data_IF_379481571058
#
_entry.id   IF_379481571058
#
_cell.length_a   1.000
_cell.length_b   1.000
_cell.length_c   1.000
_cell.angle_alpha   90.00
_cell.angle_beta   90.00
_cell.angle_gamma   90.00
#
_symmetry.space_group_name_H-M   'P 1'
#
loop_
_entity.id
_entity.type
_entity.pdbx_description
1 polymer ?
#
# COMPACT_ATOMS: atom_id res chain seq x y z
N UNK A 1 0.03 -6.45 54.68
CA UNK A 1 0.46 -6.16 53.76
C UNK A 1 0.65 -7.45 53.19
N UNK A 2 0.25 -7.52 51.69
CA UNK A 2 0.50 -8.67 50.99
C UNK A 2 1.20 -8.02 50.22
N UNK A 3 2.52 -8.76 49.83
CA UNK A 3 3.65 -8.48 48.79
C UNK A 3 3.30 -8.81 47.20
N UNK A 4 3.36 -7.56 46.35
CA UNK A 4 2.97 -7.42 45.28
C UNK A 4 4.09 -8.32 44.20
N UNK A 5 3.21 -9.05 43.48
CA UNK A 5 4.33 -9.72 42.32
C UNK A 5 4.52 -9.29 41.08
N UNK A 6 5.67 -8.56 41.06
CA UNK A 6 5.68 -7.46 39.81
C UNK A 6 6.22 -9.05 38.71
N UNK A 7 5.50 -8.95 37.83
CA UNK A 7 5.81 -9.85 36.52
C UNK A 7 7.02 -8.86 35.90
N UNK A 8 7.92 -9.13 35.68
CA UNK A 8 9.11 -8.31 34.56
C UNK A 8 8.83 -9.19 33.58
N UNK A 9 7.70 -8.12 32.22
CA UNK A 9 8.05 -9.11 31.01
C UNK A 9 9.05 -8.50 30.39
N UNK A 10 10.42 -9.11 30.11
CA UNK A 10 11.51 -8.86 29.34
C UNK A 10 10.83 -8.98 27.71
N UNK A 11 10.75 -7.75 27.10
CA UNK A 11 10.53 -7.51 26.09
C UNK A 11 11.89 -8.15 25.76
N UNK A 12 11.88 -8.94 24.34
CA UNK A 12 13.07 -8.97 23.46
C UNK A 12 13.46 -8.29 22.62
N UNK A 13 13.95 -7.57 22.61
CA UNK A 13 14.31 -6.20 21.28
C UNK A 13 15.13 -8.02 20.76
N UNK A 14 14.37 -8.08 19.33
CA UNK A 14 14.99 -8.55 18.50
C UNK A 14 16.57 -7.97 17.88
N UNK A 15 17.71 -8.08 18.07
CA UNK A 15 18.60 -7.70 17.35
C UNK A 15 18.40 -7.98 15.74
N UNK A 16 17.78 -6.75 15.74
CA UNK A 16 17.70 -6.61 13.76
C UNK A 16 19.03 -6.16 13.50
N UNK A 17 19.81 -6.85 12.19
CA UNK A 17 20.92 -6.32 11.76
C UNK A 17 21.03 -5.43 11.37
N UNK A 18 22.64 -5.29 11.65
CA UNK A 18 22.62 -3.63 11.02
C UNK A 18 22.23 -3.28 9.32
N UNK A 19 21.54 -2.37 8.89
CA UNK A 19 20.51 -2.05 7.70
C UNK A 19 22.07 -2.58 6.43
N UNK A 20 21.79 -2.87 5.79
CA UNK A 20 22.05 -2.50 4.07
C UNK A 20 22.58 -1.24 3.72
N UNK A 21 21.91 -0.48 3.48
CA UNK A 21 22.13 0.96 3.60
C UNK A 21 21.22 2.10 4.38
N UNK A 22 21.67 3.07 5.13
CA UNK A 22 21.10 3.74 5.73
C UNK A 22 21.18 4.94 5.82
N UNK A 23 20.35 6.02 5.80
CA UNK A 23 20.96 7.27 5.71
C UNK A 23 19.76 8.73 7.04
N UNK A 24 20.31 8.88 7.63
CA UNK A 24 19.64 9.59 8.64
C UNK A 24 19.63 11.80 8.49
N UNK A 25 20.16 12.16 7.11
CA UNK A 25 19.90 13.25 6.98
C UNK A 25 21.08 13.85 7.91
N UNK A 26 21.59 13.78 9.15
CA UNK A 26 22.19 14.61 9.86
C UNK A 26 23.89 15.11 9.66
N UNK A 27 23.78 14.70 8.38
CA UNK A 27 25.35 15.26 7.61
C UNK A 27 25.17 15.61 6.08
N UNK A 28 23.83 16.51 6.16
CA UNK A 28 23.23 16.69 4.62
C UNK A 28 22.62 15.74 4.12
N UNK A 29 22.52 15.99 2.71
CA UNK A 29 21.28 15.22 1.82
C UNK A 29 21.63 13.95 1.72
N UNK A 30 22.93 13.52 1.41
CA UNK A 30 23.30 12.20 1.47
C UNK A 30 22.94 12.38 -0.15
N UNK A 31 23.46 12.68 -1.02
CA UNK A 31 23.04 12.39 -2.46
C UNK A 31 21.44 12.37 -3.28
N UNK A 32 20.62 12.52 -2.08
CA UNK A 32 19.18 12.99 -2.64
C UNK A 32 19.05 13.90 -3.22
N UNK A 33 18.42 13.80 -3.82
CA UNK A 33 18.13 15.22 -5.24
C UNK A 33 16.45 15.43 -5.57
N UNK A 34 15.83 16.33 -5.67
CA UNK A 34 14.72 16.28 -6.87
C UNK A 34 14.85 16.16 -8.33
N UNK A 35 14.68 14.69 -8.69
CA UNK A 35 14.63 14.40 -10.27
C UNK A 35 13.21 14.72 -11.14
N UNK A 36 12.33 14.76 -10.40
CA UNK A 36 11.31 15.24 -11.63
C UNK A 36 10.64 16.41 -10.12
N UNK A 37 9.71 16.96 -11.18
CA UNK A 37 8.57 18.52 -10.36
C UNK A 37 9.52 19.67 -10.28
N UNK A 38 8.79 20.76 -9.96
CA UNK A 38 9.52 21.86 -9.64
C UNK A 38 9.31 22.17 -7.93
N UNK A 39 10.66 21.73 -7.73
CA UNK A 39 10.71 21.87 -6.12
C UNK A 39 12.24 22.07 -5.37
N UNK A 40 12.40 21.74 -4.94
CA UNK A 40 13.76 21.96 -3.84
C UNK A 40 13.70 21.21 -2.74
N UNK A 41 15.41 20.94 -2.15
CA UNK A 41 15.32 20.14 -1.43
C UNK A 41 16.19 20.94 -0.03
N UNK A 42 16.50 20.19 0.48
CA UNK A 42 17.49 20.77 1.78
C UNK A 42 17.43 20.12 3.39
N UNK A 43 18.30 19.91 3.97
CA UNK A 43 18.15 19.28 5.39
C UNK A 43 17.33 20.57 5.97
N UNK A 44 16.43 20.21 7.38
CA UNK A 44 15.87 21.15 8.35
C UNK A 44 15.51 20.66 9.26
N UNK A 45 15.83 21.30 10.75
CA UNK A 45 15.07 20.76 11.91
C UNK A 45 13.67 21.05 12.05
N UNK A 46 13.04 19.79 12.36
CA UNK A 46 11.73 19.41 12.36
C UNK A 46 11.42 19.40 13.82
N UNK A 47 11.64 18.51 14.80
CA UNK A 47 11.12 18.70 15.77
C UNK A 47 12.46 18.40 16.94
N UNK A 48 12.41 17.96 18.19
CA UNK A 48 13.26 17.92 19.46
C UNK A 48 14.11 16.66 19.56
N UNK A 49 13.33 15.38 18.85
CA UNK A 49 13.51 14.06 18.35
C UNK A 49 14.07 13.82 17.25
N UNK A 50 13.54 15.11 15.73
CA UNK A 50 14.59 14.58 14.67
C UNK A 50 15.11 16.12 14.08
N UNK A 51 16.38 16.11 14.48
CA UNK A 51 17.15 17.24 14.52
C UNK A 51 17.44 17.66 13.10
N UNK A 52 17.59 16.95 12.23
CA UNK A 52 17.68 17.01 10.32
C UNK A 52 17.16 16.33 9.86
N UNK A 53 16.06 16.81 8.76
CA UNK A 53 15.37 15.46 8.10
C UNK A 53 15.57 16.09 6.84
N UNK A 54 15.06 15.28 5.91
CA UNK A 54 15.29 15.86 3.95
C UNK A 54 13.66 15.93 3.81
N UNK A 55 13.52 17.37 3.43
CA UNK A 55 12.74 18.45 3.67
C UNK A 55 12.38 18.72 1.71
N UNK A 56 11.52 18.42 1.24
CA UNK A 56 11.11 18.30 0.17
C UNK A 56 10.19 19.50 -0.24
N UNK A 57 10.81 20.65 -0.77
CA UNK A 57 9.16 22.16 -0.40
C UNK A 57 9.24 22.09 -2.43
N UNK A 58 7.59 21.69 -2.81
CA UNK A 58 7.83 22.14 -4.34
C UNK A 58 6.23 22.30 -4.18
N UNK A 59 5.63 22.72 -5.76
CA UNK A 59 4.09 22.86 -5.93
C UNK A 59 3.60 21.89 -6.32
N UNK A 60 2.64 21.38 -6.32
CA UNK A 60 2.09 19.88 -6.56
C UNK A 60 1.25 21.08 -7.45
N UNK A 61 1.41 20.11 -9.06
CA UNK A 61 -0.01 20.89 -10.04
C UNK A 61 -0.28 19.47 -10.66
N UNK A 62 -0.67 18.99 -11.82
CA UNK A 62 -1.02 17.74 -12.80
C UNK A 62 -0.17 16.89 -13.00
N UNK A 63 1.21 17.20 -11.97
CA UNK A 63 2.77 16.47 -12.45
C UNK A 63 2.87 15.81 -10.67
N UNK A 64 3.91 14.96 -10.89
CA UNK A 64 4.56 14.25 -9.58
C UNK A 64 5.80 14.99 -9.61
N UNK A 65 5.78 14.78 -7.79
CA UNK A 65 7.50 15.68 -7.45
C UNK A 65 7.77 13.92 -6.79
N UNK A 66 9.24 13.94 -7.30
CA UNK A 66 9.95 13.35 -6.98
C UNK A 66 11.09 13.33 -6.43
N UNK A 67 11.77 12.86 -5.18
CA UNK A 67 12.71 12.70 -4.12
C UNK A 67 13.79 11.54 -4.59
N UNK A 68 15.49 11.02 -4.84
CA UNK A 68 15.92 9.96 -4.92
C UNK A 68 17.04 9.89 -4.46
N UNK A 69 17.83 9.13 -5.07
CA UNK A 69 19.47 9.24 -4.14
C UNK A 69 20.11 7.97 -5.12
N UNK A 70 20.77 7.97 -5.30
CA UNK A 70 21.62 6.45 -5.94
C UNK A 70 22.56 6.31 -4.63
N UNK A 71 22.11 4.54 -4.06
CA UNK A 71 22.60 3.87 -2.86
C UNK A 71 24.37 3.99 -2.72
N UNK A 72 24.98 3.93 -4.01
CA UNK A 72 26.31 3.56 -3.73
C UNK A 72 27.01 2.59 -3.00
N UNK A 73 26.42 1.97 -3.06
CA UNK A 73 26.53 0.39 -2.07
C UNK A 73 25.29 -0.81 -3.02
N UNK A 74 25.74 -2.01 -2.54
CA UNK A 74 25.49 -3.25 -3.03
C UNK A 74 24.47 -3.16 -1.92
N UNK A 75 23.13 -3.75 -2.49
CA UNK A 75 22.26 -3.99 -0.92
C UNK A 75 21.19 -5.25 -1.43
N UNK A 76 22.41 -6.19 -1.81
CA UNK A 76 22.10 -7.53 -2.15
C UNK A 76 21.58 -8.41 -0.86
N UNK A 77 20.49 -8.98 -1.27
CA UNK A 77 19.76 -9.74 0.00
C UNK A 77 18.90 -8.99 0.41
N UNK A 78 18.85 -7.58 0.51
CA UNK A 78 17.97 -6.73 1.20
C UNK A 78 16.49 -7.58 0.61
N UNK A 79 15.69 -6.80 1.49
CA UNK A 79 14.36 -7.47 1.85
C UNK A 79 12.82 -6.44 2.32
N UNK A 80 13.64 -5.42 2.54
CA UNK A 80 12.42 -4.10 3.19
C UNK A 80 12.95 -3.26 2.73
N UNK A 81 12.35 -2.47 2.53
CA UNK A 81 12.04 -0.83 2.83
C UNK A 81 11.68 -0.28 3.62
N UNK A 82 12.50 0.99 4.48
CA UNK A 82 11.81 1.73 5.96
C UNK A 82 12.32 3.03 5.74
N UNK A 83 11.07 3.80 6.14
CA UNK A 83 11.92 5.63 6.77
C UNK A 83 10.56 5.96 7.45
N UNK A 84 10.66 7.23 7.98
CA UNK A 84 9.53 8.04 8.73
C UNK A 84 9.43 9.10 7.43
N UNK A 85 7.62 9.31 7.61
CA UNK A 85 7.48 9.97 6.38
C UNK A 85 6.50 11.32 6.76
N UNK A 86 6.41 12.23 6.48
CA UNK A 86 5.32 13.02 7.04
C UNK A 86 5.13 14.16 5.70
N UNK A 87 3.82 14.38 5.78
CA UNK A 87 3.77 15.03 4.58
C UNK A 87 2.92 16.39 4.59
N UNK A 88 2.66 17.73 4.28
CA UNK A 88 2.10 18.99 5.04
C UNK A 88 0.50 18.76 4.76
N UNK A 89 -0.09 18.25 3.36
CA UNK A 89 -1.46 17.42 3.14
C UNK A 89 -1.07 16.13 2.97
N UNK A 90 -2.81 15.51 2.66
CA UNK A 90 -2.84 14.10 2.63
C UNK A 90 -2.24 13.96 1.10
N UNK A 91 -1.66 12.62 1.25
CA UNK A 91 -0.61 12.73 -0.11
C UNK A 91 -0.63 10.84 -0.43
N UNK A 92 -0.64 10.93 -1.85
CA UNK A 92 -0.32 9.52 -2.80
C UNK A 92 1.29 9.41 -3.07
N UNK A 93 2.05 8.85 -1.99
CA UNK A 93 3.64 8.20 -2.52
C UNK A 93 3.55 6.97 -2.67
N UNK A 94 4.60 6.77 -3.98
CA UNK A 94 5.43 6.32 -4.45
C UNK A 94 6.62 5.75 -3.89
N UNK A 95 7.02 4.71 -2.88
CA UNK A 95 8.25 4.70 -2.08
C UNK A 95 8.69 3.12 -3.50
N UNK A 96 9.75 3.44 -3.77
CA UNK A 96 10.55 2.75 -4.91
C UNK A 96 11.89 2.45 -4.87
N UNK A 97 12.76 1.70 -5.64
CA UNK A 97 13.80 1.38 -5.71
C UNK A 97 13.95 1.22 -7.44
N UNK A 98 15.18 1.47 -7.69
CA UNK A 98 15.48 1.26 -9.79
C UNK A 98 16.79 0.82 -9.48
N UNK A 99 16.90 -0.24 -10.58
CA UNK A 99 17.27 -1.39 -10.72
C UNK A 99 18.79 -0.83 -11.98
N UNK A 100 19.98 -1.39 -11.88
CA UNK A 100 21.34 -0.54 -12.97
C UNK A 100 20.77 -0.41 -14.04
N UNK A 101 19.91 -1.25 -14.75
CA UNK A 101 19.09 -1.23 -16.16
C UNK A 101 18.08 0.09 -16.14
N UNK A 102 17.91 0.82 -15.06
CA UNK A 102 16.84 1.45 -15.49
C UNK A 102 15.30 0.94 -14.85
N UNK A 103 14.71 -0.37 -14.58
CA UNK A 103 13.79 -1.25 -14.11
C UNK A 103 13.54 -0.44 -12.85
N UNK A 104 12.30 0.44 -12.65
CA UNK A 104 11.76 1.22 -11.65
C UNK A 104 10.66 -0.14 -10.71
N UNK A 105 10.78 -0.42 -9.21
CA UNK A 105 9.56 -0.70 -8.71
C UNK A 105 9.23 0.21 -7.95
N UNK A 106 8.11 0.44 -7.16
CA UNK A 106 7.38 0.82 -6.32
C UNK A 106 6.20 0.51 -5.56
N UNK A 107 5.82 0.56 -4.47
CA UNK A 107 4.45 0.35 -4.10
C UNK A 107 3.71 1.65 -3.36
N UNK A 108 2.73 2.15 -3.71
CA UNK A 108 1.62 3.46 -2.92
C UNK A 108 1.75 3.33 -1.45
N UNK A 109 1.50 4.00 -1.46
CA UNK A 109 2.03 4.52 0.51
C UNK A 109 0.58 6.13 0.69
N UNK A 110 -0.44 5.64 1.30
CA UNK A 110 -1.29 7.05 1.78
C UNK A 110 -0.27 7.56 3.25
N UNK A 111 -0.18 9.05 2.65
CA UNK A 111 0.38 9.40 4.04
C UNK A 111 -0.70 10.58 4.27
N UNK A 112 -0.93 10.28 5.39
CA UNK A 112 -1.72 11.50 6.66
C UNK A 112 -1.26 13.16 6.92
N UNK A 113 -1.89 13.89 6.83
CA UNK A 113 -1.72 15.39 6.59
C UNK A 113 -0.90 15.22 8.08
N UNK A 114 0.37 16.27 8.40
CA UNK A 114 1.25 17.18 9.13
C UNK A 114 0.94 15.29 10.45
N UNK A 115 0.96 14.11 10.04
CA UNK A 115 1.61 13.65 10.99
C UNK A 115 2.71 12.58 10.60
N UNK A 116 3.49 12.15 11.24
CA UNK A 116 5.03 10.97 11.35
C UNK A 116 4.41 10.00 10.97
N UNK A 117 5.13 9.21 9.98
CA UNK A 117 3.99 7.71 10.19
C UNK A 117 5.56 7.02 9.29
N UNK A 118 5.81 5.85 9.98
CA UNK A 118 6.59 4.82 9.90
C UNK A 118 6.34 3.61 8.79
N UNK A 119 6.90 4.07 7.13
CA UNK A 119 6.78 3.49 6.16
C UNK A 119 7.97 2.30 6.27
N UNK A 120 7.70 1.22 6.56
CA UNK A 120 7.83 -0.50 6.69
C UNK A 120 7.52 -1.40 5.44
N UNK A 121 8.28 -1.43 4.02
CA UNK A 121 7.69 -1.60 3.11
C UNK A 121 8.65 -3.66 2.41
N UNK A 122 8.09 -4.30 2.55
CA UNK A 122 8.65 -5.62 2.09
C UNK A 122 8.53 -5.36 0.48
N UNK A 123 9.73 -5.70 -0.22
CA UNK A 123 10.02 -6.38 -1.64
C UNK A 123 8.96 -6.95 -2.03
N UNK A 124 8.44 -7.56 -2.07
CA UNK A 124 7.41 -8.56 -2.31
C UNK A 124 5.88 -7.64 -2.56
N UNK A 125 5.93 -6.38 -1.69
CA UNK A 125 4.65 -5.22 -2.14
C UNK A 125 5.22 -4.52 -3.62
N UNK A 126 6.49 -4.18 -3.85
CA UNK A 126 7.05 -3.64 -4.77
C UNK A 126 6.49 -4.27 -6.23
N UNK A 127 5.90 -3.30 -6.96
CA UNK A 127 5.48 -3.83 -8.28
C UNK A 127 6.28 -3.10 -9.51
N UNK A 128 6.51 -3.81 -10.41
CA UNK A 128 7.72 -2.75 -12.13
C UNK A 128 6.82 -1.94 -12.26
N UNK A 129 7.29 -0.71 -12.35
CA UNK A 129 6.07 0.40 -12.68
C UNK A 129 5.96 0.34 -14.11
N UNK A 130 4.60 1.28 -14.49
CA UNK A 130 3.62 1.08 -15.55
C UNK A 130 5.20 1.49 -16.71
N UNK A 131 4.53 0.79 -18.04
CA UNK A 131 5.42 0.81 -19.36
C UNK A 131 6.98 0.46 -19.25
N UNK A 132 7.66 0.31 -17.88
CA UNK A 132 9.19 -0.65 -17.54
C UNK A 132 8.98 -2.09 -18.11
N UNK A 133 10.03 -2.57 -18.54
CA UNK A 133 10.43 -3.87 -19.52
C UNK A 133 11.35 -4.74 -18.58
N UNK A 134 11.54 -5.94 -17.62
CA UNK A 134 12.51 -6.12 -17.02
C UNK A 134 13.10 -7.83 -17.15
N UNK A 135 14.03 -8.14 -17.23
CA UNK A 135 14.32 -9.42 -17.38
C UNK A 135 12.96 -10.72 -17.07
N UNK A 136 12.45 -10.46 -15.49
CA UNK A 136 12.37 -11.00 -15.14
C UNK A 136 10.76 -10.88 -14.46
N UNK A 137 10.47 -9.51 -14.18
CA UNK A 137 9.27 -8.95 -13.96
C UNK A 137 9.42 -9.23 -12.54
N UNK A 138 10.36 -9.10 -11.60
CA UNK A 138 10.76 -8.98 -10.18
C UNK A 138 11.66 -8.14 -9.71
N UNK A 139 11.78 -7.58 -8.68
CA UNK A 139 13.05 -6.43 -7.92
C UNK A 139 14.29 -7.59 -8.00
N UNK A 140 15.49 -7.25 -8.28
CA UNK A 140 16.51 -8.10 -8.25
C UNK A 140 17.37 -7.41 -7.38
N UNK A 141 17.46 -7.07 -5.88
CA UNK A 141 18.17 -6.70 -4.83
C UNK A 141 19.43 -6.77 -5.36
N UNK A 142 20.37 -7.27 -6.05
CA UNK A 142 21.65 -7.01 -6.70
C UNK A 142 21.95 -6.18 -7.27
N UNK A 143 20.82 -5.84 -8.24
CA UNK A 143 20.69 -4.88 -9.10
C UNK A 143 19.97 -3.56 -8.66
N UNK A 144 19.92 -3.39 -7.31
CA UNK A 144 19.17 -2.05 -7.00
C UNK A 144 20.47 -1.38 -6.94
N UNK A 145 20.17 0.20 -7.69
CA UNK A 145 21.07 0.89 -7.62
C UNK A 145 20.59 2.85 -6.97
N UNK A 146 19.47 2.59 -6.90
CA UNK A 146 18.68 3.65 -6.48
C UNK A 146 17.52 3.76 -5.80
N UNK A 147 17.32 4.15 -4.80
CA UNK A 147 16.23 4.93 -4.05
C UNK A 147 14.98 6.06 -4.13
N UNK A 148 13.80 6.08 -4.44
CA UNK A 148 13.13 7.20 -4.40
C UNK A 148 11.35 7.17 -4.06
N UNK A 149 11.14 8.10 -3.53
CA UNK A 149 10.25 8.70 -3.10
C UNK A 149 9.26 9.83 -3.93
N UNK A 150 7.82 9.28 -4.50
CA UNK A 150 6.69 10.00 -5.17
C UNK A 150 6.06 10.70 -4.69
N UNK A 151 5.68 11.75 -4.97
CA UNK A 151 4.58 12.35 -4.91
C UNK A 151 4.08 12.30 -5.87
N UNK A 152 2.81 11.51 -6.07
CA UNK A 152 1.71 11.36 -7.14
C UNK A 152 0.86 11.75 -6.69
N UNK A 153 0.23 12.57 -6.08
CA UNK A 153 -1.02 13.36 -5.66
C UNK A 153 -2.25 13.95 -6.97
N UNK A 154 -0.54 14.37 -7.18
CA UNK A 154 -1.24 15.41 -8.69
C UNK A 154 -1.63 14.58 -9.88
N UNK A 155 -1.20 13.34 -9.96
CA UNK A 155 -1.80 12.33 -11.40
C UNK A 155 -2.92 11.77 -11.07
N UNK A 156 -3.15 11.57 -9.69
CA UNK A 156 -4.39 10.91 -9.20
C UNK A 156 -5.25 11.85 -8.44
N UNK A 157 -5.65 13.09 -9.14
CA UNK A 157 -6.45 14.02 -8.09
C UNK A 157 -7.76 13.54 -8.44
N UNK A 158 -8.02 13.17 -9.36
CA UNK A 158 -9.44 12.63 -9.75
C UNK A 158 -10.13 11.47 -9.21
N UNK A 159 -9.17 10.53 -8.41
CA UNK A 159 -9.23 9.25 -7.79
C UNK A 159 -9.15 9.92 -6.29
N UNK A 160 -8.16 10.96 -5.60
CA UNK A 160 -8.62 11.35 -4.58
C UNK A 160 -8.51 12.80 -4.95
N UNK A 161 -9.07 13.38 -4.31
CA UNK A 161 -9.05 15.62 -4.33
C UNK A 161 -7.97 15.79 -3.84
N UNK A 162 -6.73 16.15 -4.76
CA UNK A 162 -5.60 17.04 -4.75
C UNK A 162 -5.88 17.96 -4.97
N UNK A 163 -5.99 19.32 -3.92
CA UNK A 163 -5.74 20.63 -4.18
C UNK A 163 -4.77 21.21 -4.97
N UNK A 164 -4.65 21.69 -5.84
CA UNK A 164 -2.87 22.17 -6.54
C UNK A 164 -2.35 23.36 -5.26
N UNK A 165 -1.30 23.36 -5.14
CA UNK A 165 -0.39 24.27 -4.81
C UNK A 165 0.95 23.76 -3.87
N UNK A 166 1.34 24.87 -2.87
CA UNK A 166 2.42 24.86 -2.09
C UNK A 166 2.41 23.43 -1.37
N UNK A 167 3.32 22.69 -1.50
CA UNK A 167 3.71 21.28 -0.30
C UNK A 167 4.73 21.33 0.07
N UNK A 168 4.84 20.20 1.23
CA UNK A 168 6.01 19.81 1.31
C UNK A 168 5.78 18.60 2.34
N UNK A 169 6.78 17.96 2.26
CA UNK A 169 7.26 16.34 2.41
C UNK A 169 8.24 15.93 3.09
N UNK A 170 8.73 15.40 4.52
CA UNK A 170 9.75 15.13 5.07
C UNK A 170 9.91 13.62 5.29
N UNK A 171 11.43 13.19 4.89
CA UNK A 171 11.89 12.01 5.12
C UNK A 171 12.91 11.61 6.18
N UNK A 172 12.91 10.83 7.08
CA UNK A 172 14.00 10.81 7.72
C UNK A 172 14.28 8.57 8.55
N UNK A 173 15.48 8.75 8.61
CA UNK A 173 16.08 7.50 9.09
C UNK A 173 15.72 6.26 8.00
N UNK A 174 15.88 6.92 6.68
CA UNK A 174 15.49 5.53 5.70
C UNK A 174 16.60 4.67 5.74
N UNK A 175 16.35 3.29 5.64
CA UNK A 175 16.96 1.95 4.97
C UNK A 175 16.40 1.13 4.68
N UNK A 176 17.64 0.37 4.16
CA UNK A 176 17.36 -0.87 3.51
C UNK A 176 17.46 -2.19 4.40
N UNK A 177 16.80 -3.28 4.95
CA UNK A 177 16.97 -3.89 5.43
C UNK A 177 16.96 -5.21 4.77
N UNK A 178 17.67 -6.33 5.65
CA UNK A 178 17.74 -8.02 5.10
C UNK A 178 16.71 -8.90 5.43
N UNK A 179 16.26 -7.87 6.73
CA UNK A 179 14.73 -8.91 7.31
C UNK A 179 13.23 -8.48 6.61
N UNK A 180 12.36 -9.35 6.44
CA UNK A 180 11.04 -8.75 5.82
C UNK A 180 10.39 -8.04 6.91
N UNK A 181 9.82 -7.07 5.74
CA UNK A 181 8.79 -6.21 6.60
C UNK A 181 7.59 -6.72 7.44
N UNK A 182 6.96 -6.39 8.59
CA UNK A 182 5.61 -6.53 9.29
C UNK A 182 4.74 -6.99 7.84
N UNK A 183 4.55 -6.33 7.06
CA UNK A 183 3.55 -6.46 5.87
C UNK A 183 4.30 -7.13 4.71
N UNK A 184 5.04 -8.32 5.01
CA UNK A 184 5.68 -9.09 4.14
C UNK A 184 4.39 -9.82 3.45
N UNK A 185 4.65 -10.14 2.00
CA UNK A 185 3.78 -11.53 1.87
C UNK A 185 4.43 -12.53 2.53
N UNK A 186 3.38 -13.72 2.13
CA UNK A 186 4.26 -15.20 2.74
C UNK A 186 5.56 -15.24 2.28
N UNK A 187 6.54 -15.57 3.40
CA UNK A 187 7.99 -15.41 2.82
C UNK A 187 8.54 -16.52 2.12
N UNK A 188 8.07 -17.40 2.16
CA UNK A 188 7.97 -18.57 0.66
C UNK A 188 7.18 -18.33 -0.40
N UNK A 189 6.40 -17.85 -0.76
CA UNK A 189 5.42 -17.63 -1.80
C UNK A 189 4.81 -19.01 -2.18
N UNK A 190 4.56 -19.74 -1.07
CA UNK A 190 3.40 -20.81 -1.11
C UNK A 190 2.11 -20.75 -0.40
N UNK A 191 1.29 -21.35 -0.85
CA UNK A 191 -0.16 -21.74 -0.29
C UNK A 191 -0.02 -22.15 1.17
N UNK A 192 -0.73 -21.41 2.13
CA UNK A 192 -1.55 -20.20 1.83
C UNK A 192 -0.57 -19.34 1.76
N UNK A 193 -1.04 -18.34 0.96
CA UNK A 193 -0.44 -16.95 0.77
C UNK A 193 -0.77 -15.52 1.59
N UNK A 194 -0.65 -15.53 2.13
CA UNK A 194 -0.92 -13.83 3.28
C UNK A 194 -0.60 -13.13 2.26
N UNK A 195 -1.49 -12.13 2.26
CA UNK A 195 -1.80 -10.86 1.40
C UNK A 195 -1.55 -9.60 2.70
N UNK A 196 -2.33 -9.90 3.43
CA UNK A 196 -2.27 -8.53 4.92
C UNK A 196 -2.77 -8.81 6.22
N UNK A 197 -2.40 -8.83 7.32
CA UNK A 197 -2.69 -8.95 8.38
C UNK A 197 -2.69 -7.47 9.47
N UNK A 198 -2.52 -6.32 8.25
CA UNK A 198 -2.15 -4.81 9.08
C UNK A 198 -0.99 -4.60 9.94
N UNK A 199 -0.68 -5.68 9.98
CA UNK A 199 0.19 -5.50 11.29
C UNK A 199 1.62 -4.11 10.69
N UNK A 200 1.64 -3.83 9.56
CA UNK A 200 2.71 -3.07 8.87
C UNK A 200 1.99 -1.59 8.95
N UNK A 201 0.44 -1.56 9.69
CA UNK A 201 -0.38 -0.21 9.85
C UNK A 201 -1.24 -0.37 8.21
N UNK A 202 -2.12 0.79 8.29
CA UNK A 202 -3.08 0.74 7.41
C UNK A 202 -2.58 1.26 6.09
N UNK A 203 -1.44 1.39 5.75
CA UNK A 203 -0.29 3.04 4.75
C UNK A 203 -0.61 2.12 2.71
N UNK A 204 -0.74 1.14 3.46
CA UNK A 204 -1.00 0.64 1.73
C UNK A 204 -2.39 0.54 1.15
N UNK A 205 -3.28 1.01 1.84
CA UNK A 205 -4.57 1.02 1.93
C UNK A 205 -5.63 2.61 1.69
N UNK A 206 -6.04 2.85 0.37
CA UNK A 206 -6.89 3.96 0.48
C UNK A 206 -8.06 3.94 0.84
N UNK A 207 -8.68 4.96 1.14
CA UNK A 207 -10.01 5.10 1.38
C UNK A 207 -10.69 6.12 -0.07
N UNK A 208 -11.03 5.80 -0.89
CA UNK A 208 -11.80 6.08 -1.69
C UNK A 208 -12.68 7.21 -1.13
N UNK A 209 -13.73 6.87 -0.43
CA UNK A 209 -14.60 7.60 0.13
C UNK A 209 -14.25 7.02 1.92
N UNK A 210 -14.30 7.99 2.97
CA UNK A 210 -13.86 7.90 4.38
C UNK A 210 -13.01 7.92 4.94
N UNK A 211 -12.34 6.78 5.85
CA UNK A 211 -11.39 6.78 6.46
C UNK A 211 -10.57 5.51 6.63
N UNK A 212 -9.32 5.24 6.20
CA UNK A 212 -8.75 4.06 6.47
C UNK A 212 -8.28 3.87 7.91
N UNK A 213 -8.33 3.19 9.13
CA UNK A 213 -7.31 3.37 10.28
C UNK A 213 -7.19 2.12 10.29
N UNK A 214 -6.32 1.86 11.23
CA UNK A 214 -5.72 0.57 12.43
C UNK A 214 -6.70 0.42 13.78
N UNK A 215 -7.72 -0.47 13.81
CA UNK A 215 -8.44 -0.48 15.30
C UNK A 215 -8.12 -2.07 15.99
N UNK A 216 -7.63 -1.90 16.91
CA UNK A 216 -7.52 -2.87 17.75
C UNK A 216 -6.58 -4.66 16.76
N UNK A 217 -5.88 -3.87 15.78
CA UNK A 217 -5.11 -4.64 14.91
C UNK A 217 -5.91 -5.14 13.60
N UNK A 218 -6.70 -4.42 13.43
CA UNK A 218 -7.58 -4.59 12.10
C UNK A 218 -7.63 -3.85 11.45
N UNK A 219 -8.00 -4.10 10.13
CA UNK A 219 -8.24 -2.72 9.07
C UNK A 219 -9.82 -2.06 9.28
N UNK A 220 -9.79 -0.94 10.15
CA UNK A 220 -11.12 -0.45 9.57
C UNK A 220 -11.50 0.66 8.57
N UNK A 221 -12.54 0.63 8.05
CA UNK A 221 -12.75 1.34 7.12
C UNK A 221 -13.97 1.69 7.40
N UNK A 222 -13.92 3.04 7.53
CA UNK A 222 -15.12 3.89 8.10
C UNK A 222 -15.92 4.92 7.24
N UNK A 223 -17.27 4.70 6.40
CA UNK A 223 -17.51 5.94 5.70
C UNK A 223 -19.29 5.98 6.33
N UNK A 224 -19.78 6.95 5.72
CA UNK A 224 -20.88 8.03 6.25
C UNK A 224 -21.94 7.28 5.56
N UNK A 225 -22.05 6.29 4.59
CA UNK A 225 -23.03 5.40 4.31
C UNK A 225 -23.79 6.88 2.44
N UNK A 226 -24.80 6.36 2.99
CA UNK A 226 -25.40 7.01 1.08
C UNK A 226 -25.64 8.72 1.84
N UNK A 227 -25.10 9.57 1.02
CA UNK A 227 -25.01 11.25 1.55
C UNK A 227 -25.18 11.95 0.13
N UNK A 228 -25.61 12.81 -0.20
CA UNK A 228 -26.08 13.83 -1.57
C UNK A 228 -24.79 14.10 -1.75
N UNK A 229 -23.73 13.36 -2.18
CA UNK A 229 -22.43 13.28 -2.63
C UNK A 229 -22.75 12.65 -3.62
N UNK A 230 -22.97 13.23 -5.01
CA UNK A 230 -23.52 12.17 -5.99
C UNK A 230 -22.25 11.01 -6.63
N UNK A 231 -20.89 11.43 -6.60
CA UNK A 231 -20.03 11.07 -7.50
C UNK A 231 -19.14 10.35 -6.89
N UNK A 232 -19.34 9.89 -5.22
CA UNK A 232 -18.00 9.08 -4.88
C UNK A 232 -18.31 7.84 -4.16
N UNK A 233 -17.39 6.77 -4.97
CA UNK A 233 -17.56 5.32 -4.93
C UNK A 233 -17.28 5.04 -3.72
N UNK A 234 -17.98 4.29 -2.66
CA UNK A 234 -17.90 3.90 -1.32
C UNK A 234 -16.77 2.74 -1.26
N UNK A 235 -15.31 3.02 -1.59
CA UNK A 235 -14.72 1.51 -1.67
C UNK A 235 -13.49 2.09 -0.66
N UNK A 236 -12.79 1.05 -0.80
CA UNK A 236 -11.32 1.40 -0.13
C UNK A 236 -10.52 0.28 -1.06
N UNK A 237 -9.14 0.67 -1.26
CA UNK A 237 -8.72 -0.23 -2.43
C UNK A 237 -6.75 -0.20 -2.11
N UNK A 238 -6.84 -1.40 -2.10
CA UNK A 238 -5.18 -2.17 -1.75
C UNK A 238 -4.88 -2.60 -3.11
N UNK A 239 -3.22 -1.45 -3.06
CA UNK A 239 -2.09 -1.83 -3.99
C UNK A 239 -1.36 -3.18 -3.52
N UNK A 240 -1.57 -3.98 -4.50
CA UNK A 240 -0.94 -5.35 -3.81
C UNK A 240 0.63 -5.86 -5.23
N UNK A 241 1.51 -6.06 -4.27
CA UNK A 241 2.79 -6.85 -4.97
C UNK A 241 2.35 -7.85 -5.52
N UNK A 242 3.60 -8.82 -6.46
CA UNK A 242 3.48 -9.65 -6.98
C UNK A 242 2.71 -10.61 -6.36
N UNK A 243 1.76 -11.36 -6.70
CA UNK A 243 1.07 -12.49 -6.40
C UNK A 243 1.57 -14.32 -7.03
N UNK A 244 1.11 -14.91 -6.71
CA UNK A 244 1.87 -16.21 -7.09
C UNK A 244 0.83 -16.84 -8.19
N UNK A 245 1.40 -16.92 -9.22
CA UNK A 245 0.38 -17.53 -10.76
C UNK A 245 -0.10 -19.01 -10.01
N UNK A 246 0.22 -19.53 -9.19
CA UNK A 246 -0.13 -21.52 -9.50
C UNK A 246 -0.37 -21.12 -7.80
N UNK A 247 -1.24 -22.30 -8.08
CA UNK A 247 -2.06 -23.35 -7.30
C UNK A 247 -3.09 -22.72 -6.40
N UNK A 248 -3.39 -20.87 -6.66
CA UNK A 248 -4.62 -20.31 -5.43
C UNK A 248 -6.02 -20.69 -6.42
N UNK A 249 -6.99 -20.49 -5.62
CA UNK A 249 -7.82 -21.03 -6.27
C UNK A 249 -9.52 -20.55 -4.83
N UNK A 250 -9.14 -19.68 -4.25
CA UNK A 250 -9.34 -19.18 -3.54
C UNK A 250 -8.65 -17.61 -3.05
N UNK A 251 -9.73 -16.93 -3.01
CA UNK A 251 -9.28 -15.68 -2.10
C UNK A 251 -9.94 -15.74 -0.47
N UNK A 252 -9.44 -15.64 0.91
CA UNK A 252 -10.63 -15.49 1.82
C UNK A 252 -10.31 -14.22 2.37
N UNK A 253 -11.14 -13.79 2.93
CA UNK A 253 -11.21 -13.12 3.52
C UNK A 253 -11.91 -12.64 5.07
N UNK A 254 -11.06 -12.12 5.99
CA UNK A 254 -11.81 -12.35 7.60
C UNK A 254 -12.48 -11.17 7.81
N UNK A 255 -13.55 -10.91 7.85
CA UNK A 255 -14.26 -9.33 8.04
C UNK A 255 -15.17 -9.78 9.00
N UNK A 256 -15.62 -8.43 9.70
CA UNK A 256 -17.15 -8.06 9.99
C UNK A 256 -17.21 -6.52 9.90
N UNK A 257 -18.35 -6.27 9.96
CA UNK A 257 -18.88 -4.76 9.78
C UNK A 257 -20.05 -4.47 10.91
N UNK A 258 -20.51 -3.02 11.19
CA UNK A 258 -20.80 -2.54 12.02
C UNK A 258 -22.61 -2.93 11.63
N UNK A 259 -22.84 -2.85 10.44
CA UNK A 259 -24.09 -2.61 9.91
C UNK A 259 -24.15 -4.32 8.58
N UNK A 260 -25.07 -4.55 8.15
CA UNK A 260 -24.95 -5.44 7.67
C UNK A 260 -25.08 -4.89 5.65
N UNK A 261 -23.94 -5.50 5.25
CA UNK A 261 -23.47 -4.82 3.80
C UNK A 261 -23.07 -5.84 3.05
N UNK A 262 -23.37 -5.35 1.14
CA UNK A 262 -23.26 -6.20 0.62
C UNK A 262 -21.97 -6.36 0.29
N UNK A 263 -20.75 -6.65 0.49
CA UNK A 263 -19.09 -6.18 -0.17
C UNK A 263 -18.90 -6.84 -1.42
N UNK A 264 -19.06 -5.57 -2.43
CA UNK A 264 -18.05 -5.68 -3.75
C UNK A 264 -17.12 -5.95 -3.15
N UNK A 265 -15.92 -7.01 -3.71
CA UNK A 265 -14.88 -7.56 -3.94
C UNK A 265 -14.47 -7.37 -5.32
N UNK A 266 -13.37 -6.31 -5.82
CA UNK A 266 -13.13 -6.38 -7.12
C UNK A 266 -11.53 -6.67 -6.97
N UNK A 267 -10.88 -7.90 -8.17
CA UNK A 267 -9.65 -8.08 -8.54
C UNK A 267 -9.62 -7.05 -9.72
N UNK A 268 -8.37 -6.50 -9.90
CA UNK A 268 -7.77 -5.55 -10.99
C UNK A 268 -6.64 -5.94 -11.53
N UNK A 269 -6.77 -6.28 -12.82
CA UNK A 269 -4.89 -6.66 -13.48
C UNK A 269 -5.37 -5.31 -14.11
N UNK A 270 -3.61 -5.06 -13.79
CA UNK A 270 -2.40 -4.14 -14.60
C UNK A 270 -2.66 -4.09 -16.15
N UNK A 271 -2.51 -2.79 -16.69
CA UNK A 271 -2.91 -2.20 -17.86
C UNK A 271 -1.38 -2.31 -18.29
N UNK A 272 -0.79 -3.12 -18.78
CA UNK A 272 0.77 -2.92 -19.16
C UNK A 272 0.85 -4.22 -20.70
N UNK A 273 2.23 -3.73 -21.07
CA UNK A 273 2.23 -4.42 -22.46
C UNK A 273 1.28 -4.20 -23.57
N UNK A 274 0.33 -3.74 -23.56
CA UNK A 274 -0.33 -3.80 -24.50
C UNK A 274 -2.46 -4.37 -24.07
N UNK A 275 -1.88 -4.85 -22.92
CA UNK A 275 -2.81 -5.48 -22.21
C UNK A 275 -4.20 -4.72 -22.03
N UNK A 276 -5.41 -5.22 -21.60
CA UNK A 276 -6.39 -4.41 -21.11
C UNK A 276 -6.33 -4.39 -19.64
N UNK A 277 -6.86 -3.52 -19.25
CA UNK A 277 -7.16 -3.12 -17.37
C UNK A 277 -8.43 -4.53 -17.59
N UNK A 278 -8.42 -5.26 -16.92
CA UNK A 278 -9.46 -6.17 -16.71
C UNK A 278 -10.03 -6.12 -15.12
N UNK A 279 -11.60 -6.07 -14.90
CA UNK A 279 -11.66 -6.26 -13.48
C UNK A 279 -12.66 -7.31 -13.43
N UNK A 280 -12.18 -7.92 -12.29
CA UNK A 280 -13.57 -9.39 -11.71
C UNK A 280 -13.52 -9.07 -10.49
N UNK A 281 -15.28 -9.08 -10.58
CA UNK A 281 -15.79 -8.92 -9.09
C UNK A 281 -16.96 -9.76 -8.97
N UNK A 282 -16.71 -9.76 -7.52
CA UNK A 282 -18.12 -10.29 -6.83
C UNK A 282 -18.58 -10.07 -5.72
N UNK A 283 -20.17 -10.11 -5.74
CA UNK A 283 -20.94 -9.61 -4.14
C UNK A 283 -20.71 -10.60 -3.47
N UNK A 284 -20.29 -10.64 -2.24
CA UNK A 284 -20.71 -11.31 -0.88
C UNK A 284 -21.35 -10.46 0.25
N UNK A 285 -22.28 -11.03 0.85
CA UNK A 285 -23.34 -10.30 1.60
C UNK A 285 -22.44 -10.42 2.93
N UNK A 286 -22.21 -9.78 3.97
CA UNK A 286 -21.44 -9.66 5.01
C UNK A 286 -22.85 -8.79 6.58
N UNK A 287 -23.03 -9.72 7.41
CA UNK A 287 -23.57 -9.81 8.37
C UNK A 287 -23.34 -8.60 9.23
N UNK A 288 -24.09 -7.93 9.79
CA UNK A 288 -24.02 -6.57 10.95
C UNK A 288 -23.43 -7.25 12.07
N UNK A 289 -22.39 -6.92 13.16
CA UNK A 289 -22.23 -7.37 13.96
C UNK A 289 -20.46 -7.45 14.22
N UNK A 290 -20.28 -7.62 15.31
CA UNK A 290 -18.54 -7.81 15.84
C UNK A 290 -17.84 -8.99 15.78
N UNK A 291 -18.88 -9.92 15.51
CA UNK A 291 -18.01 -11.33 14.89
C UNK A 291 -17.47 -11.39 13.67
N UNK A 292 -16.26 -11.89 13.62
CA UNK A 292 -15.37 -11.95 12.59
C UNK A 292 -16.26 -13.41 11.42
N UNK A 293 -15.89 -13.36 9.96
CA UNK A 293 -16.33 -14.16 9.18
C UNK A 293 -15.43 -14.18 8.27
N UNK A 294 -14.91 -15.51 7.91
CA UNK A 294 -14.13 -15.64 7.07
C UNK A 294 -14.60 -16.47 5.19
N UNK A 295 -14.63 -15.55 4.58
CA UNK A 295 -15.55 -15.86 3.54
C UNK A 295 -14.54 -16.12 2.30
N UNK A 296 -15.01 -17.38 1.97
CA UNK A 296 -13.64 -17.74 0.65
C UNK A 296 -14.61 -17.65 -0.61
N UNK A 297 -13.86 -16.75 -1.59
CA UNK A 297 -14.24 -16.34 -2.77
C UNK A 297 -13.52 -17.56 -3.28
N UNK A 298 -14.19 -18.53 -4.53
CA UNK A 298 -13.63 -19.13 -5.38
C UNK A 298 -13.10 -17.96 -6.72
N UNK A 299 -11.84 -17.94 -7.00
CA UNK A 299 -11.48 -17.31 -8.61
C UNK A 299 -12.35 -17.23 -9.41
N UNK A 300 -12.52 -18.63 -9.90
CA UNK A 300 -12.90 -18.93 -10.98
C UNK A 300 -14.72 -18.49 -11.27
N UNK A 301 -15.36 -18.09 -9.61
CA UNK A 301 -16.70 -17.83 -9.90
C UNK A 301 -16.92 -16.25 -10.06
N UNK A 302 -15.47 -15.41 -10.29
CA UNK A 302 -15.35 -13.76 -10.28
C UNK A 302 -15.98 -13.76 -11.76
N UNK A 303 -16.65 -12.44 -11.63
CA UNK A 303 -17.45 -12.18 -13.01
C UNK A 303 -16.84 -10.98 -13.66
N UNK A 304 -16.31 -11.35 -15.17
CA UNK A 304 -15.20 -10.11 -15.37
C UNK A 304 -16.29 -8.81 -15.68
N UNK A 305 -15.89 -8.12 -15.26
CA UNK A 305 -16.91 -6.42 -16.02
C UNK A 305 -16.39 -5.82 -16.99
N UNK A 306 -17.37 -5.87 -18.24
CA UNK A 306 -17.12 -5.74 -19.31
C UNK A 306 -17.74 -4.32 -19.90
N UNK A 307 -18.13 -3.45 -18.69
CA UNK A 307 -18.86 -2.01 -18.74
C UNK A 307 -17.75 -0.81 -19.45
N UNK A 308 -16.69 -0.78 -19.24
CA UNK A 308 -15.75 -0.20 -19.81
C UNK A 308 -14.85 -0.40 -21.14
N UNK A 309 -15.31 -1.41 -21.65
CA UNK A 309 -14.58 -2.05 -22.67
C UNK A 309 -12.87 -2.93 -22.19
N UNK A 310 -12.98 -3.19 -21.19
CA UNK A 310 -12.20 -4.36 -20.78
C UNK A 310 -12.16 -5.63 -21.48
N UNK A 311 -11.55 -6.18 -22.00
CA UNK A 311 -11.62 -7.46 -22.63
C UNK A 311 -10.42 -7.95 -22.05
N UNK A 312 -10.49 -9.16 -21.06
CA UNK A 312 -9.77 -10.31 -21.10
C UNK A 312 -9.23 -10.95 -22.18
N UNK A 313 -8.40 -11.48 -22.99
CA UNK A 313 -8.09 -11.98 -24.35
C UNK A 313 -8.75 -13.41 -24.03
N UNK A 314 -8.40 -14.32 -22.57
CA UNK A 314 -8.68 -15.22 -22.75
C UNK A 314 -9.84 -15.79 -21.70
N UNK A 315 -10.64 -14.71 -21.42
CA UNK A 315 -11.75 -14.69 -20.39
C UNK A 315 -11.93 -15.29 -19.01
N UNK A 316 -10.33 -14.96 -18.54
CA UNK A 316 -10.11 -15.77 -17.24
C UNK A 316 -9.63 -15.03 -16.33
N UNK A 317 -9.17 -14.57 -15.42
CA UNK A 317 -8.16 -13.95 -14.39
C UNK A 317 -7.01 -14.43 -14.67
N UNK A 318 -5.99 -13.57 -14.60
CA UNK A 318 -4.09 -13.82 -14.87
C UNK A 318 -3.93 -13.44 -13.33
N UNK A 319 -3.82 -14.58 -12.17
CA UNK A 319 -3.68 -13.78 -10.78
C UNK A 319 -2.39 -13.27 -10.56
N UNK A 320 -1.22 -13.84 -11.18
CA UNK A 320 0.20 -12.81 -11.69
C UNK A 320 -0.17 -11.09 -11.81
N UNK A 321 -1.26 -10.77 -12.70
CA UNK A 321 -1.20 -9.24 -13.61
C UNK A 321 -2.54 -8.67 -12.13
N UNK A 322 -2.79 -9.46 -11.33
CA UNK A 322 -3.40 -8.77 -10.39
C UNK A 322 -3.15 -7.89 -9.57
N UNK A 323 -3.26 -6.25 -10.01
CA UNK A 323 -2.46 -5.78 -8.97
C UNK A 323 -2.87 -4.78 -7.43
N UNK A 324 -4.93 -5.04 -7.74
CA UNK A 324 -5.50 -3.85 -7.33
C UNK A 324 -6.37 -5.34 -6.27
N UNK A 325 -6.41 -4.56 -5.19
CA UNK A 325 -8.35 -5.02 -4.28
C UNK A 325 -8.74 -4.13 -4.28
N UNK A 326 -10.08 -3.67 -4.77
CA UNK A 326 -10.83 -3.32 -4.15
C UNK A 326 -11.72 -3.69 -3.11
N UNK A 327 -12.77 -2.95 -2.21
CA UNK A 327 -13.97 -3.11 -0.93
C UNK A 327 -14.58 -1.95 -0.83
N UNK A 328 -16.03 -2.53 -1.38
CA UNK A 328 -16.72 -1.46 -1.56
C UNK A 328 -18.02 -1.84 -0.79
N UNK A 329 -19.12 -1.04 -0.83
CA UNK A 329 -20.13 -1.64 -0.05
C UNK A 329 -21.11 -1.09 -1.24
N UNK A 330 -21.60 -1.93 -2.13
CA UNK A 330 -22.87 -1.87 -3.53
C UNK A 330 -23.81 -0.87 -2.76
N UNK A 331 -24.13 -1.30 -1.29
CA UNK A 331 -25.58 -0.66 -0.75
C UNK A 331 -24.95 1.23 -0.65
N UNK A 332 -24.24 1.49 -0.25
CA UNK A 332 -23.59 2.90 -0.22
C UNK A 332 -23.22 3.28 -1.87
N UNK A 333 -22.79 2.67 -2.35
CA UNK A 333 -22.16 2.93 -3.64
C UNK A 333 -23.73 2.91 -4.87
N UNK A 334 -24.76 2.04 -4.28
CA UNK A 334 -26.10 2.51 -5.12
C UNK A 334 -27.41 3.42 -4.15
N UNK A 335 -26.59 4.48 -3.26
CA UNK A 335 -27.30 5.75 -2.43
C UNK A 335 -28.45 4.61 -1.43
N UNK A 336 -28.06 3.15 -1.18
CA UNK A 336 -29.04 2.80 -0.18
C UNK A 336 -28.89 2.34 0.86
N UNK A 337 -27.60 2.76 1.36
CA UNK A 337 -27.41 1.99 2.68
C UNK A 337 -27.51 3.30 3.81
N UNK A 338 -27.90 2.66 4.93
CA UNK A 338 -29.38 3.49 5.68
C UNK A 338 -28.11 4.27 6.78
N UNK A 339 -26.87 4.93 5.97
CA UNK A 339 -26.01 5.84 7.30
C UNK A 339 -25.02 4.97 7.32
N UNK A 340 -23.77 6.08 8.02
CA UNK A 340 -22.74 5.36 8.34
C UNK A 340 -22.28 3.70 9.08
N UNK A 341 -21.27 3.28 8.96
CA UNK A 341 -21.22 1.55 8.28
C UNK A 341 -19.38 1.59 8.76
N UNK A 342 -18.95 0.43 9.21
CA UNK A 342 -17.63 0.32 9.09
C UNK A 342 -17.29 -1.24 8.76
N UNK A 343 -15.82 -1.26 7.73
CA UNK A 343 -16.53 -2.37 7.58
C UNK A 343 -14.89 -2.61 8.15
N UNK A 344 -14.55 -3.99 9.05
CA UNK A 344 -13.65 -4.22 9.80
C UNK A 344 -12.85 -5.40 8.78
N UNK A 345 -11.64 -5.69 8.64
CA UNK A 345 -10.68 -6.55 7.82
C UNK A 345 -9.67 -7.13 8.44
N UNK A 346 -9.43 -8.50 9.01
CA UNK A 346 -8.67 -8.87 9.97
C UNK A 346 -7.75 -9.52 9.14
N UNK A 347 -8.16 -10.07 8.11
CA UNK A 347 -6.93 -10.99 6.91
C UNK A 347 -7.23 -11.06 5.74
N UNK A 348 -6.59 -10.94 4.92
CA UNK A 348 -6.63 -11.36 3.82
C UNK A 348 -5.78 -12.59 3.11
N UNK A 349 -5.90 -13.41 2.26
CA UNK A 349 -5.33 -14.78 1.55
C UNK A 349 -5.46 -15.36 0.79
N UNK A 350 -4.64 -15.57 0.16
CA UNK A 350 -4.90 -16.73 -1.15
C UNK A 350 -4.88 -18.13 -0.93
N UNK A 351 -5.02 -19.29 -0.92
CA UNK A 351 -5.32 -20.35 -0.43
C UNK A 351 -5.44 -21.52 -2.09
N UNK A 352 -5.18 -22.53 -2.05
CA UNK A 352 -5.23 -23.63 -2.82
C UNK A 352 -6.43 -24.31 -2.91
N UNK A 353 -6.86 -25.53 -3.61
CA UNK A 353 -8.28 -25.96 -3.55
C UNK A 353 -7.33 -27.25 -1.98
N UNK A 354 -8.70 -26.61 -1.09
CA UNK A 354 -8.34 -27.88 0.24
C UNK A 354 -9.18 -29.01 0.55
#
# INVERSE_FOLDING_TARGET
MRLAAVLTACLSLASHGAPLYQESFETGLAGWQAFAGKGSIATQGEHEQRPEVLCGSYTLSEKLFALGAPLGVSVAGGRSLRFWLRTDHQALIIAGLTEADGSGYGALVVSEPNRWQEVNLSFDRLRLQQDQQDENGRLDPEQVAMAGIVDISGVLGDVIPATPGPRQLWVDAFSIDDDQAPNGYSATGELPYLLDTFDGGPLTWLAVQGEVLLQDGRLAWSYPGAGPQEDRFAAMVGALGQLPAQGAHHLLLTVSSTRPLQLLVVLQEEARDGRDESRYLKLVDVPGGEVPQTIAITLDELTLDTHDGGGDENGRMDLEQVATLILGDLGAIAGQSPGPNTLFVDEIQLVGEG
#
